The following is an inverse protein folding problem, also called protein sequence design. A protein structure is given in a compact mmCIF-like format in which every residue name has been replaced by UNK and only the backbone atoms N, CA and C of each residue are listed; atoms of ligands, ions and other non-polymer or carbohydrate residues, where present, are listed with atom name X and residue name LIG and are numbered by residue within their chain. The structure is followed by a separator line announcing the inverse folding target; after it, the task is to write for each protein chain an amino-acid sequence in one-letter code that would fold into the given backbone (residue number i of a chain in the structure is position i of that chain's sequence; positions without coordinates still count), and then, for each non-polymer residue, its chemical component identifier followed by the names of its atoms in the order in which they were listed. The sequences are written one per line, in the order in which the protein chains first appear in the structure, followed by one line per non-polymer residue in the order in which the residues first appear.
data_IF_465166443574
#
_entry.id   IF_465166443574
#
_cell.length_a   1.000
_cell.length_b   1.000
_cell.length_c   1.000
_cell.angle_alpha   90.00
_cell.angle_beta   90.00
_cell.angle_gamma   90.00
#
_symmetry.space_group_name_H-M   'P 1'
#
loop_
_entity.id
_entity.type
_entity.pdbx_description
1 polymer ?
#
# COMPACT_ATOMS: atom_id res chain seq x y z
N UNK A 1 56.76 -12.42 -19.40
CA UNK A 1 56.95 -11.29 -18.38
C UNK A 1 55.85 -10.40 -18.27
N UNK A 2 55.48 -9.36 -19.22
CA UNK A 2 54.71 -8.43 -19.70
C UNK A 2 53.45 -8.98 -20.13
N UNK A 3 52.56 -9.83 -20.61
CA UNK A 3 52.09 -10.34 -20.91
C UNK A 3 50.76 -11.18 -19.85
N UNK A 4 51.78 -11.61 -19.08
CA UNK A 4 51.63 -12.49 -18.12
C UNK A 4 50.57 -11.04 -16.55
N UNK A 5 51.54 -10.06 -16.36
CA UNK A 5 50.91 -9.24 -15.98
C UNK A 5 49.60 -8.49 -15.93
N UNK A 6 49.97 -7.94 -17.77
CA UNK A 6 48.25 -8.26 -18.05
C UNK A 6 47.62 -8.96 -17.93
N UNK A 7 46.88 -10.02 -17.80
CA UNK A 7 46.19 -11.24 -17.60
C UNK A 7 45.83 -11.10 -15.45
N UNK A 8 46.41 -10.70 -15.45
CA UNK A 8 46.71 -11.00 -13.49
C UNK A 8 45.92 -9.62 -13.06
N UNK A 9 46.11 -8.13 -14.37
CA UNK A 9 45.64 -7.27 -14.03
C UNK A 9 44.15 -7.22 -14.33
N UNK A 10 43.69 -8.25 -15.46
CA UNK A 10 42.32 -7.95 -16.20
C UNK A 10 41.64 -8.77 -14.98
N UNK A 11 41.80 -10.25 -14.48
CA UNK A 11 41.38 -10.95 -13.73
C UNK A 11 40.86 -10.04 -11.89
N UNK A 12 41.75 -9.27 -11.97
CA UNK A 12 41.66 -8.61 -10.54
C UNK A 12 40.74 -7.50 -10.69
N UNK A 13 40.64 -7.28 -12.00
CA UNK A 13 39.27 -6.14 -12.10
C UNK A 13 37.76 -6.59 -12.03
N UNK A 14 37.86 -8.00 -12.53
CA UNK A 14 36.43 -8.94 -12.44
C UNK A 14 36.34 -8.99 -10.91
N UNK A 15 37.21 -9.20 -10.35
CA UNK A 15 36.78 -9.26 -8.69
C UNK A 15 36.43 -8.32 -7.90
N UNK A 16 36.46 -7.13 -8.30
CA UNK A 16 35.97 -5.89 -7.79
C UNK A 16 34.55 -5.27 -8.20
N UNK A 17 34.19 -5.81 -9.15
CA UNK A 17 32.67 -5.43 -9.49
C UNK A 17 31.60 -6.15 -9.05
N UNK A 18 31.90 -6.82 -8.24
CA UNK A 18 30.36 -7.84 -6.99
C UNK A 18 30.33 -7.15 -5.86
N UNK A 19 30.96 -5.65 -5.69
CA UNK A 19 30.65 -5.53 -4.06
C UNK A 19 29.31 -4.78 -4.29
N UNK A 20 28.12 -4.89 -4.44
CA UNK A 20 27.01 -3.93 -4.61
C UNK A 20 26.53 -3.90 -3.27
N UNK A 21 26.51 -2.70 -2.47
CA UNK A 21 25.86 -2.59 -0.99
C UNK A 21 24.37 -2.29 -1.63
N UNK A 22 23.34 -3.45 -1.31
CA UNK A 22 22.09 -2.97 -0.92
C UNK A 22 21.52 -2.05 0.06
N UNK A 23 21.66 -1.08 -0.05
CA UNK A 23 20.49 0.13 0.88
C UNK A 23 18.95 -0.43 0.96
N UNK A 24 19.01 -0.86 2.01
CA UNK A 24 17.25 -1.29 2.83
C UNK A 24 17.35 0.10 2.54
N UNK A 25 16.16 0.47 2.32
CA UNK A 25 15.56 1.49 2.52
C UNK A 25 14.93 1.59 4.07
N UNK A 26 15.39 1.48 5.11
CA UNK A 26 14.52 1.83 6.46
C UNK A 26 13.64 3.06 6.32
N UNK A 27 12.74 2.66 5.99
CA UNK A 27 11.82 3.52 6.20
C UNK A 27 11.28 3.65 7.53
N UNK A 28 11.88 4.75 8.27
CA UNK A 28 11.18 4.63 9.57
C UNK A 28 9.54 5.47 9.39
N UNK A 29 8.65 3.58 9.94
CA UNK A 29 7.34 4.33 9.96
C UNK A 29 6.90 4.01 11.37
N UNK A 30 6.45 5.30 11.64
CA UNK A 30 5.96 5.60 12.83
C UNK A 30 4.76 4.51 13.05
N UNK A 31 5.25 3.34 13.70
CA UNK A 31 4.16 2.06 13.75
C UNK A 31 3.39 2.16 15.60
N UNK A 32 3.11 3.53 16.04
CA UNK A 32 2.49 3.67 16.88
C UNK A 32 1.28 3.73 17.14
N UNK A 33 0.53 3.67 15.90
CA UNK A 33 -0.89 3.70 15.35
C UNK A 33 -1.37 2.13 15.54
N UNK A 34 -0.40 1.26 15.60
CA UNK A 34 -0.52 -0.29 15.81
C UNK A 34 -0.98 -0.43 17.42
N UNK A 35 -0.28 0.55 18.51
CA UNK A 35 -0.27 0.05 19.95
C UNK A 35 -1.26 1.09 20.36
N UNK A 36 -1.81 2.14 19.65
CA UNK A 36 -2.62 3.33 20.50
C UNK A 36 -3.88 3.90 18.96
N UNK A 37 -4.75 2.93 19.52
CA UNK A 37 -5.62 3.12 18.53
C UNK A 37 -6.49 5.01 18.32
N UNK A 38 -6.39 5.30 19.47
CA UNK A 38 -6.70 6.68 19.30
C UNK A 38 -5.68 7.69 19.03
N UNK A 39 -5.13 7.33 18.19
CA UNK A 39 -3.61 8.38 17.29
C UNK A 39 -4.59 8.16 16.31
N UNK A 40 -5.42 7.53 15.18
CA UNK A 40 -6.42 7.70 14.18
C UNK A 40 -7.61 7.72 14.21
N UNK A 41 -7.43 9.10 13.37
CA UNK A 41 -9.16 9.49 13.70
C UNK A 41 -9.70 8.32 12.55
N UNK A 42 -9.35 6.99 11.65
CA UNK A 42 -10.65 6.54 11.04
C UNK A 42 -9.88 4.83 11.61
N UNK A 43 -10.78 4.13 11.40
CA UNK A 43 -10.75 2.74 12.14
C UNK A 43 -11.62 1.95 10.97
N UNK A 44 -10.19 1.79 9.88
CA UNK A 44 -11.29 0.81 8.96
C UNK A 44 -10.75 -0.39 8.94
N UNK A 45 -11.74 -1.62 8.72
CA UNK A 45 -12.13 -2.58 8.44
C UNK A 45 -11.06 -3.41 6.93
N UNK A 46 -10.59 -4.14 7.32
CA UNK A 46 -10.55 -4.87 5.83
C UNK A 46 -10.54 -6.45 5.81
N UNK A 47 -10.96 -7.10 4.57
CA UNK A 47 -10.84 -8.46 4.17
C UNK A 47 -10.92 -8.67 2.67
N UNK A 48 -9.65 -9.81 2.52
CA UNK A 48 -9.67 -10.21 0.99
C UNK A 48 -10.83 -11.53 0.87
N UNK A 49 -10.90 -11.77 -0.25
CA UNK A 49 -11.45 -12.62 -0.54
C UNK A 49 -10.88 -13.25 -2.07
N UNK A 50 -10.44 -14.55 -2.32
CA UNK A 50 -10.48 -14.66 -3.85
C UNK A 50 -11.45 -15.10 -4.38
N UNK A 51 -10.88 -14.50 -5.70
CA UNK A 51 -12.07 -14.73 -6.71
C UNK A 51 -11.90 -15.69 -7.64
N UNK A 52 -10.67 -15.82 -7.89
CA UNK A 52 -10.02 -16.73 -8.78
C UNK A 52 -8.49 -16.86 -8.46
N UNK A 53 -7.58 -17.60 -9.75
CA UNK A 53 -6.50 -18.44 -9.11
C UNK A 53 -5.29 -17.00 -9.32
N UNK A 54 -5.76 -16.07 -10.25
CA UNK A 54 -5.04 -14.57 -10.58
C UNK A 54 -5.05 -13.61 -9.99
N UNK A 55 -6.96 -13.57 -9.50
CA UNK A 55 -7.03 -12.25 -8.49
C UNK A 55 -7.73 -12.19 -7.25
N UNK A 56 -8.05 -11.37 -6.39
CA UNK A 56 -8.66 -11.16 -4.87
C UNK A 56 -9.59 -10.17 -5.15
N UNK A 57 -10.51 -9.83 -4.13
CA UNK A 57 -11.00 -8.33 -4.18
C UNK A 57 -10.45 -7.89 -2.61
N UNK A 58 -9.97 -6.90 -2.03
CA UNK A 58 -9.97 -6.21 -1.37
C UNK A 58 -11.29 -5.30 -1.21
N UNK A 59 -11.84 -5.69 0.27
CA UNK A 59 -13.15 -5.18 1.11
C UNK A 59 -12.36 -4.20 2.07
N UNK A 60 -12.78 -2.79 1.85
CA UNK A 60 -12.79 -1.79 2.95
C UNK A 60 -13.47 -1.20 3.28
N UNK A 61 -14.48 -1.77 4.75
CA UNK A 61 -15.09 -0.96 5.23
C UNK A 61 -14.70 -0.05 6.20
N UNK A 62 -15.11 1.15 5.94
CA UNK A 62 -15.26 2.58 7.10
C UNK A 62 -16.23 2.90 7.51
N UNK A 63 -16.59 3.82 8.61
CA UNK A 63 -17.46 3.98 9.38
C UNK A 63 -17.60 5.76 9.08
N UNK A 64 -18.85 5.65 8.75
CA UNK A 64 -19.25 7.52 8.48
C UNK A 64 -18.87 8.29 9.23
N UNK A 65 -19.02 7.82 10.31
CA UNK A 65 -19.45 8.71 11.59
C UNK A 65 -17.89 9.50 11.96
N UNK A 66 -16.86 8.48 11.66
CA UNK A 66 -15.30 9.01 11.76
C UNK A 66 -15.14 9.48 10.53
N UNK A 67 -15.28 9.89 9.73
CA UNK A 67 -15.55 10.96 8.48
C UNK A 67 -15.34 12.30 8.94
N UNK A 68 -14.83 13.27 8.11
CA UNK A 68 -14.72 14.89 8.28
C UNK A 68 -16.08 14.84 6.92
N UNK A 69 -17.14 15.77 7.00
CA UNK A 69 -18.23 16.15 6.22
C UNK A 69 -17.94 17.55 6.16
N UNK A 70 -17.96 17.78 5.41
CA UNK A 70 -18.40 19.34 5.04
C UNK A 70 -19.14 19.92 3.99
N UNK A 71 -19.23 21.18 4.00
CA UNK A 71 -20.02 21.61 2.59
C UNK A 71 -18.99 22.30 1.27
N UNK A 72 -17.48 22.33 1.49
CA UNK A 72 -16.49 22.98 0.63
C UNK A 72 -16.68 22.17 -0.71
N UNK A 73 -17.65 21.75 -0.91
CA UNK A 73 -17.60 21.60 -2.36
C UNK A 73 -18.53 22.02 -3.35
N UNK A 74 -18.54 22.06 -4.99
CA UNK A 74 -19.28 23.11 -5.83
C UNK A 74 -20.65 23.08 -5.31
N UNK A 75 -21.49 21.49 -5.59
CA UNK A 75 -22.35 21.81 -5.18
C UNK A 75 -23.38 21.79 -3.39
N UNK A 76 -22.52 22.34 -2.88
CA UNK A 76 -23.08 22.77 -1.27
C UNK A 76 -23.55 21.59 -0.60
N UNK A 77 -22.85 20.35 -0.85
CA UNK A 77 -23.59 19.25 0.04
C UNK A 77 -22.83 18.91 0.98
N UNK A 78 -23.34 18.53 2.28
CA UNK A 78 -22.79 17.46 3.48
C UNK A 78 -21.22 16.48 2.78
N UNK A 79 -20.29 16.16 2.51
CA UNK A 79 -19.68 15.84 1.63
C UNK A 79 -18.34 14.89 2.15
N UNK A 80 -17.73 13.98 2.07
CA UNK A 80 -17.03 13.54 2.66
C UNK A 80 -15.68 12.58 1.46
N UNK A 81 -14.51 12.60 1.71
CA UNK A 81 -13.58 11.83 0.87
C UNK A 81 -12.55 11.50 1.65
N UNK A 82 -12.90 10.30 0.94
CA UNK A 82 -11.94 9.01 1.39
C UNK A 82 -10.87 8.31 -0.04
N UNK A 83 -9.95 8.36 0.41
CA UNK A 83 -8.65 7.69 -0.19
C UNK A 83 -8.11 6.36 0.30
N UNK A 84 -8.33 5.04 -0.67
CA UNK A 84 -7.98 3.93 0.36
C UNK A 84 -6.51 3.73 -0.94
N UNK A 85 -5.77 3.59 -0.30
CA UNK A 85 -4.35 3.26 -0.90
C UNK A 85 -4.05 1.52 -1.15
N UNK A 86 -3.78 0.95 -1.57
CA UNK A 86 -2.92 -0.34 -1.67
C UNK A 86 -1.84 -0.82 -2.02
N UNK A 87 -1.16 -1.25 -1.57
CA UNK A 87 0.30 -2.34 -2.17
C UNK A 87 0.49 -4.00 -1.74
N UNK A 88 0.45 -4.52 -3.19
CA UNK A 88 0.43 -5.79 -2.65
C UNK A 88 2.40 -6.43 -2.90
N UNK A 89 3.09 -6.93 -1.78
CA UNK A 89 4.22 -7.49 -2.24
C UNK A 89 4.56 -8.75 -2.06
N UNK A 90 4.97 -9.73 -3.05
CA UNK A 90 5.13 -10.56 -2.60
C UNK A 90 6.39 -11.40 -1.94
N UNK A 91 6.07 -12.21 -0.75
CA UNK A 91 7.00 -12.51 0.29
C UNK A 91 7.89 -13.25 -0.42
N UNK A 92 8.03 -14.35 -1.54
CA UNK A 92 9.06 -15.15 -1.66
C UNK A 92 10.74 -14.16 -2.48
N UNK A 93 10.01 -13.25 -2.95
CA UNK A 93 10.57 -12.93 -3.93
C UNK A 93 11.40 -11.54 -3.61
N UNK A 94 12.09 -11.20 -2.47
CA UNK A 94 12.95 -10.05 -2.27
C UNK A 94 11.36 -8.94 -1.73
N UNK A 95 10.26 -9.13 -1.33
CA UNK A 95 9.59 -8.44 -1.20
C UNK A 95 9.30 -7.25 -2.53
N UNK A 96 9.40 -7.40 -3.58
CA UNK A 96 8.96 -7.54 -4.78
C UNK A 96 7.31 -6.64 -4.86
N UNK A 97 7.28 -5.00 -5.44
CA UNK A 97 5.89 -5.16 -5.03
C UNK A 97 4.92 -5.32 -6.53
N UNK A 98 3.94 -6.33 -6.10
CA UNK A 98 3.59 -7.11 -7.13
C UNK A 98 2.22 -6.22 -8.11
N UNK A 99 1.34 -5.40 -7.03
CA UNK A 99 0.32 -4.75 -7.35
C UNK A 99 0.25 -3.61 -6.54
N UNK A 100 -0.35 -2.51 -7.31
CA UNK A 100 -0.75 -1.39 -6.28
C UNK A 100 -1.10 -0.44 -7.22
N UNK A 101 -2.46 0.64 -6.44
CA UNK A 101 -3.40 1.23 -6.77
C UNK A 101 -4.11 2.30 -5.07
N UNK A 102 -4.69 2.92 -6.13
CA UNK A 102 -5.70 3.94 -5.30
C UNK A 102 -7.02 4.54 -5.76
N UNK A 103 -8.03 4.45 -4.54
CA UNK A 103 -9.25 4.64 -5.25
C UNK A 103 -9.82 5.76 -4.07
N UNK A 104 -10.47 6.31 -4.94
CA UNK A 104 -11.26 7.96 -4.37
C UNK A 104 -12.45 8.00 -4.53
N UNK A 105 -13.07 8.21 -3.18
CA UNK A 105 -14.19 7.58 -2.81
C UNK A 105 -15.05 9.08 -2.67
N UNK A 106 -16.27 9.48 -3.18
CA UNK A 106 -17.18 11.10 -2.83
C UNK A 106 -18.47 10.72 -1.73
N UNK A 107 -18.27 10.59 -0.40
CA UNK A 107 -19.17 9.97 0.24
C UNK A 107 -20.51 11.08 0.76
N UNK A 108 -21.65 11.35 -0.01
CA UNK A 108 -22.77 12.34 0.90
C UNK A 108 -22.93 11.69 2.07
N UNK A 109 -23.61 12.68 2.52
CA UNK A 109 -23.91 12.28 4.09
C UNK A 109 -25.22 11.64 4.42
N UNK A 110 -26.44 11.87 2.98
CA UNK A 110 -27.44 11.63 3.00
C UNK A 110 -27.59 10.54 2.54
N UNK A 111 -26.69 10.37 1.71
CA UNK A 111 -26.81 8.51 1.25
C UNK A 111 -25.76 7.44 1.60
N UNK A 112 -25.33 7.72 2.82
CA UNK A 112 -24.15 6.46 3.57
C UNK A 112 -24.91 6.66 4.78
N UNK A 113 -25.35 5.25 5.06
CA UNK A 113 -25.39 4.08 6.01
C UNK A 113 -24.73 4.36 7.07
N UNK A 114 -25.13 3.80 8.29
CA UNK A 114 -23.83 3.33 9.45
C UNK A 114 -22.04 2.83 8.98
N UNK A 115 -22.46 1.84 7.69
CA UNK A 115 -21.49 1.88 6.93
C UNK A 115 -20.68 1.79 5.41
N UNK A 116 -19.78 2.39 5.58
CA UNK A 116 -19.40 2.67 3.74
C UNK A 116 -18.34 1.30 3.50
N UNK A 117 -18.58 0.63 2.50
CA UNK A 117 -17.90 -0.70 1.87
C UNK A 117 -17.08 -0.25 0.43
N UNK A 118 -16.09 -0.22 0.17
CA UNK A 118 -15.23 0.10 -0.83
C UNK A 118 -14.91 -1.88 -1.09
N UNK A 119 -15.40 -1.75 -2.47
CA UNK A 119 -14.46 -3.02 -3.11
C UNK A 119 -13.30 -2.84 -3.88
N UNK A 120 -12.21 -3.43 -4.18
CA UNK A 120 -11.04 -2.93 -4.53
C UNK A 120 -10.67 -4.38 -5.45
N UNK A 121 -10.40 -4.40 -6.31
CA UNK A 121 -9.39 -5.50 -6.78
C UNK A 121 -8.15 -5.38 -6.62
N UNK A 122 -7.56 -6.85 -7.25
CA UNK A 122 -6.14 -6.79 -6.54
C UNK A 122 -5.58 -8.34 -7.16
N UNK A 123 -4.49 -7.91 -7.75
CA UNK A 123 -3.91 -9.16 -8.40
C UNK A 123 -3.51 -9.67 -7.54
N UNK A 124 -4.06 -10.70 -6.96
CA UNK A 124 -3.40 -11.65 -6.19
C UNK A 124 -3.10 -13.19 -6.78
N UNK A 125 -2.12 -14.19 -7.32
CA UNK A 125 -1.96 -15.35 -7.90
C UNK A 125 -1.92 -16.42 -6.82
N UNK A 126 -2.68 -17.67 -6.76
CA UNK A 126 -2.71 -18.30 -6.07
C UNK A 126 -1.78 -19.24 -5.54
N UNK A 127 -1.28 -19.90 -4.74
CA UNK A 127 -0.12 -20.21 -4.30
C UNK A 127 1.33 -19.42 -4.30
N UNK A 128 0.76 -18.11 -4.09
CA UNK A 128 1.70 -17.12 -3.72
C UNK A 128 2.00 -16.95 -2.54
N UNK A 129 2.31 -16.22 -1.51
CA UNK A 129 2.35 -15.49 -0.36
C UNK A 129 2.77 -13.93 -0.17
N UNK A 130 2.18 -12.90 0.35
CA UNK A 130 2.05 -12.24 0.10
C UNK A 130 1.75 -11.37 1.13
N UNK A 131 2.59 -9.88 1.13
CA UNK A 131 1.70 -8.77 2.15
C UNK A 131 1.30 -7.70 1.90
N UNK A 132 -0.07 -7.38 2.09
CA UNK A 132 -0.69 -6.44 1.50
C UNK A 132 -0.73 -5.19 2.70
N UNK A 133 -0.45 -3.68 2.34
CA UNK A 133 -0.47 -2.98 2.41
C UNK A 133 -1.97 -1.97 2.37
N UNK A 134 -2.66 -1.70 3.49
CA UNK A 134 -3.75 -0.53 2.95
C UNK A 134 -3.76 0.36 3.98
N UNK A 135 -4.22 1.28 3.57
CA UNK A 135 -3.71 2.89 4.05
C UNK A 135 -5.33 3.73 3.45
N UNK A 136 -5.90 3.86 4.62
CA UNK A 136 -7.04 5.17 4.04
C UNK A 136 -6.51 5.88 4.77
N UNK A 137 -7.28 7.66 3.92
CA UNK A 137 -6.78 8.76 4.26
C UNK A 137 -8.09 9.41 4.39
N UNK A 138 -8.72 10.21 5.08
CA UNK A 138 -9.62 11.63 5.22
C UNK A 138 -9.03 12.38 4.77
N UNK A 139 -9.42 13.09 2.97
CA UNK A 139 -8.64 14.26 2.67
C UNK A 139 -9.54 15.11 3.31
N UNK A 140 -10.49 15.25 3.63
CA UNK A 140 -10.84 16.85 4.49
C UNK A 140 -9.83 16.77 5.61
N UNK A 141 -9.73 16.04 6.28
CA UNK A 141 -8.58 16.11 7.47
C UNK A 141 -6.95 16.04 7.45
N UNK A 142 -6.64 17.43 7.77
CA UNK A 142 -4.94 17.59 7.78
C UNK A 142 -4.65 16.84 8.84
#
# INVERSE_FOLDING_TARGET
MVREIIYLIFISIFFFAGCRTETSIITDRNLAYLYNPSLTSLHPRYKVFHNNDETSTLYVKVYPVELLFNQANEEGVYRAELKVFYRLYELDDFRMMVDSGYNHYYINMQNVRRDFIAKIPIQAKRSRKYNLEVITHDVLRK
#
